data_IF_367986038085
#
_entry.id   IF_367986038085
#
_cell.length_a   1.000
_cell.length_b   1.000
_cell.length_c   1.000
_cell.angle_alpha   90.00
_cell.angle_beta   90.00
_cell.angle_gamma   90.00
#
_symmetry.space_group_name_H-M   'P 1'
#
loop_
_entity.id
_entity.type
_entity.pdbx_description
1 polymer ?
#
# COMPACT_ATOMS: atom_id res chain seq x y z
N UNK A 1 16.83 14.22 -25.63
CA UNK A 1 17.17 12.92 -25.80
C UNK A 1 15.99 12.08 -25.43
N UNK A 2 15.63 10.91 -26.71
CA UNK A 2 15.26 10.16 -26.70
C UNK A 2 15.35 8.78 -26.01
N UNK A 3 14.24 8.44 -25.52
CA UNK A 3 14.91 6.67 -25.58
C UNK A 3 14.88 5.99 -26.50
N UNK A 4 16.28 5.04 -26.68
CA UNK A 4 16.50 4.65 -27.62
C UNK A 4 15.62 3.17 -27.91
N UNK A 5 15.61 3.13 -28.94
CA UNK A 5 15.41 1.32 -29.62
C UNK A 5 15.53 0.60 -29.00
N UNK A 6 15.06 -0.67 -27.86
CA UNK A 6 15.84 -1.45 -27.33
C UNK A 6 14.57 -2.40 -26.54
N UNK A 7 15.81 -3.92 -26.09
CA UNK A 7 14.75 -4.51 -25.35
C UNK A 7 15.42 -4.05 -23.98
N UNK A 8 14.06 -3.60 -23.04
CA UNK A 8 14.80 -3.05 -22.13
C UNK A 8 13.98 -4.04 -20.81
N UNK A 9 14.29 -4.98 -19.76
CA UNK A 9 13.84 -5.48 -18.70
C UNK A 9 14.00 -4.25 -17.48
N UNK A 10 12.81 -3.93 -17.10
CA UNK A 10 13.22 -2.82 -16.15
C UNK A 10 13.19 -3.15 -14.88
N UNK A 11 12.54 -4.51 -14.82
CA UNK A 11 12.13 -4.94 -13.62
C UNK A 11 13.90 -5.88 -13.15
N UNK A 12 14.22 -6.44 -14.01
CA UNK A 12 15.77 -7.23 -13.76
C UNK A 12 16.92 -6.00 -13.33
N UNK A 13 16.82 -4.71 -14.47
CA UNK A 13 17.78 -4.24 -14.39
C UNK A 13 17.31 -3.00 -13.09
N UNK A 14 16.44 -3.77 -12.32
CA UNK A 14 16.13 -2.61 -10.79
C UNK A 14 17.10 -2.57 -9.82
N UNK A 15 17.66 -1.41 -9.27
CA UNK A 15 18.74 -1.39 -8.45
C UNK A 15 18.18 -1.92 -7.12
N UNK A 16 16.53 -2.32 -6.87
CA UNK A 16 16.17 -2.07 -5.68
C UNK A 16 15.16 -3.73 -5.97
N UNK A 17 14.96 -4.04 -4.42
CA UNK A 17 13.70 -5.60 -4.65
C UNK A 17 12.59 -5.03 -4.78
N UNK A 18 11.94 -5.25 -6.12
CA UNK A 18 10.58 -5.16 -6.87
C UNK A 18 9.87 -5.66 -5.50
N UNK A 19 9.12 -5.33 -4.46
CA UNK A 19 8.05 -5.90 -3.70
C UNK A 19 7.05 -7.16 -4.77
N UNK A 20 6.72 -8.54 -3.65
CA UNK A 20 5.93 -9.20 -4.56
C UNK A 20 4.78 -8.70 -3.88
N UNK A 21 3.57 -9.69 -4.21
CA UNK A 21 2.36 -9.56 -4.22
C UNK A 21 1.67 -10.18 -2.63
N UNK A 22 2.99 -10.67 -1.76
CA UNK A 22 3.18 -11.13 -0.06
C UNK A 22 3.58 -9.74 0.38
N UNK A 23 3.85 -8.94 -0.18
CA UNK A 23 5.05 -7.89 0.19
C UNK A 23 3.82 -6.34 0.72
N UNK A 24 2.73 -6.34 -0.14
CA UNK A 24 1.48 -5.39 -0.37
C UNK A 24 0.56 -6.68 0.35
N UNK A 25 0.58 -7.39 0.87
CA UNK A 25 0.15 -8.36 2.00
C UNK A 25 -0.18 -7.86 3.78
N UNK A 26 1.16 -7.86 3.58
CA UNK A 26 1.76 -7.32 4.89
C UNK A 26 2.01 -5.85 5.08
N UNK A 27 1.41 -5.29 4.29
CA UNK A 27 1.00 -4.20 4.61
C UNK A 27 -0.43 -3.61 4.74
N UNK A 28 -1.44 -3.82 4.04
CA UNK A 28 -2.79 -4.20 4.02
C UNK A 28 -3.02 -5.27 5.43
N UNK A 29 -2.56 -6.17 6.22
CA UNK A 29 -2.49 -6.99 7.40
C UNK A 29 -2.29 -5.76 8.54
N UNK A 30 -1.18 -5.20 7.96
CA UNK A 30 -0.81 -4.04 9.32
C UNK A 30 -1.56 -3.10 9.79
N UNK A 31 -2.19 -2.54 8.43
CA UNK A 31 -3.02 -1.39 8.67
C UNK A 31 -4.33 -2.04 9.41
N UNK A 32 -5.13 -2.96 8.61
CA UNK A 32 -6.18 -3.67 9.06
C UNK A 32 -5.96 -4.13 10.91
N UNK A 33 -4.91 -4.87 11.08
CA UNK A 33 -4.61 -4.74 12.83
C UNK A 33 -4.74 -3.52 13.79
N UNK A 34 -3.91 -2.74 12.86
CA UNK A 34 -3.67 -1.38 13.77
C UNK A 34 -5.54 -0.39 13.60
N UNK A 35 -6.52 -0.52 12.68
CA UNK A 35 -8.32 -0.40 12.76
C UNK A 35 -8.57 -1.28 13.65
N UNK A 36 -8.14 -2.51 13.90
CA UNK A 36 -9.24 -3.98 14.79
C UNK A 36 -8.64 -3.19 16.13
N UNK A 37 -7.08 -2.81 16.55
CA UNK A 37 -6.70 -2.39 17.65
C UNK A 37 -7.31 -0.62 18.19
N UNK A 38 -7.70 0.02 17.11
CA UNK A 38 -8.07 1.00 17.34
C UNK A 38 -9.90 1.10 17.74
N UNK A 39 -10.45 0.29 16.85
CA UNK A 39 -12.11 0.47 16.77
C UNK A 39 -12.24 -0.87 18.15
N UNK A 40 -11.51 -1.88 18.39
CA UNK A 40 -12.26 -2.64 18.42
C UNK A 40 -13.02 -4.00 17.65
N UNK A 41 -12.73 -3.71 16.49
CA UNK A 41 -13.42 -4.39 15.37
C UNK A 41 -12.68 -5.67 15.48
N UNK A 42 -13.63 -6.74 14.96
CA UNK A 42 -13.38 -8.07 14.45
C UNK A 42 -12.32 -7.80 13.15
N UNK A 43 -11.38 -8.78 12.54
CA UNK A 43 -10.91 -8.64 11.89
C UNK A 43 -11.05 -8.84 10.40
N UNK A 44 -12.15 -9.96 10.24
CA UNK A 44 -13.07 -9.65 8.90
C UNK A 44 -13.95 -8.26 8.46
N UNK A 45 -14.75 -7.98 9.87
CA UNK A 45 -15.23 -6.63 9.19
C UNK A 45 -14.26 -5.56 8.97
N UNK A 46 -13.61 -5.16 9.66
CA UNK A 46 -12.18 -4.42 9.22
C UNK A 46 -11.78 -4.52 8.06
N UNK A 47 -11.38 -5.84 7.41
CA UNK A 47 -10.73 -5.80 6.74
C UNK A 47 -11.66 -5.23 5.25
N UNK A 48 -13.15 -5.76 5.47
CA UNK A 48 -13.95 -5.51 4.39
C UNK A 48 -13.83 -3.91 4.24
N UNK A 49 -13.91 -3.19 5.61
CA UNK A 49 -14.08 -2.07 5.67
C UNK A 49 -12.82 -1.21 4.94
N UNK A 50 -11.40 -1.62 5.48
CA UNK A 50 -10.07 -1.58 4.35
C UNK A 50 -10.03 -0.87 3.18
N UNK A 51 -10.41 -2.40 2.43
CA UNK A 51 -10.33 -2.53 1.27
C UNK A 51 -11.82 -2.16 0.11
N UNK A 52 -12.15 -1.36 1.21
CA UNK A 52 -13.93 -1.05 0.41
C UNK A 52 -13.59 0.73 0.81
N UNK A 53 -12.07 0.98 1.33
CA UNK A 53 -12.17 2.47 1.53
C UNK A 53 -11.07 2.97 0.46
N UNK A 54 -11.11 4.44 0.69
CA UNK A 54 -10.61 5.47 -0.53
C UNK A 54 -8.46 4.90 -0.45
N UNK A 55 -8.17 4.39 1.00
CA UNK A 55 -6.91 4.15 1.17
C UNK A 55 -6.41 2.52 0.22
N UNK A 56 -7.27 1.76 -0.42
CA UNK A 56 -6.86 0.60 -0.86
C UNK A 56 -6.94 1.14 -2.26
N UNK A 57 -7.37 1.92 -3.13
CA UNK A 57 -7.33 2.50 -4.21
C UNK A 57 -5.80 3.33 -4.30
N UNK A 58 -5.36 3.53 -3.38
CA UNK A 58 -3.97 4.56 -3.15
C UNK A 58 -2.63 3.61 -3.02
N UNK A 59 -2.76 2.66 -2.30
CA UNK A 59 -2.11 1.35 -1.95
C UNK A 59 -1.78 0.81 -3.18
N UNK A 60 -2.66 0.74 -4.07
CA UNK A 60 -2.71 -0.39 -4.75
C UNK A 60 -2.02 0.28 -6.85
N UNK A 61 -2.22 2.11 -6.21
CA UNK A 61 -1.65 2.77 -7.24
C UNK A 61 0.31 2.92 -7.11
N UNK A 62 0.79 1.75 -7.66
CA UNK A 62 2.29 1.81 -7.54
C UNK A 62 2.79 3.39 -7.90
N UNK A 63 2.44 4.05 -8.66
CA UNK A 63 2.95 5.15 -9.09
C UNK A 63 2.31 6.36 -7.96
N UNK A 64 1.64 6.07 -6.95
CA UNK A 64 1.39 7.30 -5.75
C UNK A 64 2.61 6.61 -4.85
N UNK A 65 3.17 7.22 -4.20
CA UNK A 65 3.94 7.07 -2.82
C UNK A 65 3.19 6.33 -1.21
N UNK A 66 1.98 5.84 -1.47
CA UNK A 66 1.29 5.35 -0.42
C UNK A 66 1.70 4.10 -0.17
N UNK A 67 1.95 3.19 -0.84
CA UNK A 67 2.53 1.62 -0.35
C UNK A 67 4.03 1.94 0.01
N UNK A 68 4.62 3.05 -0.04
CA UNK A 68 6.38 3.47 0.59
C UNK A 68 6.09 3.56 1.51
N UNK A 69 4.77 4.31 2.59
CA UNK A 69 5.07 4.95 3.31
C UNK A 69 4.87 4.09 4.26
N UNK A 70 5.59 4.88 5.93
CA UNK A 70 5.91 3.93 6.86
C UNK A 70 4.14 3.55 7.46
N UNK A 71 3.80 2.66 8.08
CA UNK A 71 2.59 2.24 8.98
C UNK A 71 1.97 3.17 9.41
N UNK A 72 2.71 3.84 10.19
CA UNK A 72 1.61 4.94 11.35
C UNK A 72 1.61 6.00 10.24
N UNK A 73 2.01 6.29 9.51
CA UNK A 73 1.53 7.25 8.00
C UNK A 73 0.30 7.03 7.94
N UNK A 74 0.22 5.64 7.00
CA UNK A 74 -0.98 4.65 6.05
C UNK A 74 -2.05 4.92 7.37
N UNK A 75 -1.51 4.85 9.00
CA UNK A 75 -3.41 4.20 9.47
C UNK A 75 -3.47 6.12 9.96
N UNK A 76 -2.49 6.84 10.31
CA UNK A 76 -2.92 8.50 10.46
C UNK A 76 -3.58 9.07 9.13
N UNK A 77 -3.23 8.78 7.83
CA UNK A 77 -3.89 8.93 6.66
C UNK A 77 -5.47 8.47 6.65
N UNK A 78 -5.41 6.93 6.97
CA UNK A 78 -6.43 6.09 7.20
C UNK A 78 -7.72 6.75 7.76
N UNK A 79 -7.48 7.07 8.61
CA UNK A 79 -7.88 7.82 10.21
C UNK A 79 -9.12 9.28 9.47
N UNK A 80 -7.68 10.41 8.86
CA UNK A 80 -8.35 11.16 8.55
C UNK A 80 -9.00 11.43 7.33
N UNK A 81 -9.10 10.19 6.60
CA UNK A 81 -9.86 9.82 5.02
C UNK A 81 -9.03 10.62 3.96
N UNK A 82 -7.78 10.90 4.16
CA UNK A 82 -6.97 11.74 2.82
C UNK A 82 -5.56 11.31 3.34
N UNK A 83 -4.71 11.50 2.50
CA UNK A 83 -3.12 11.45 2.71
C UNK A 83 -2.81 12.54 3.52
N UNK A 84 -1.59 12.45 4.63
CA UNK A 84 -1.28 13.71 5.42
C UNK A 84 -0.38 14.29 4.96
#
# INVERSE_FOLDING_TARGET
AGIETGDYDNVADCRYRVPTHWDIGKVFQRLIIDVCNETGAEPIPALIEVYNSWITDSIENYNSSMYYENPGYLFASYREGRPL
#
